data_IF_798432456148
#
_entry.id   IF_798432456148
#
_cell.length_a   1.000
_cell.length_b   1.000
_cell.length_c   1.000
_cell.angle_alpha   90.00
_cell.angle_beta   90.00
_cell.angle_gamma   90.00
#
_symmetry.space_group_name_H-M   'P 1'
#
loop_
_entity.id
_entity.type
_entity.pdbx_description
1 polymer ?
#
# COMPACT_ATOMS: atom_id res chain seq x y z
N UNK A 1 -11.87 -11.91 -11.51
CA UNK A 1 -10.93 -11.30 -11.81
C UNK A 1 -10.03 -11.42 -10.95
N UNK A 2 -9.06 -12.01 -10.83
CA UNK A 2 -8.19 -12.11 -9.87
C UNK A 2 -6.65 -10.92 -9.63
N UNK A 3 -7.11 -9.62 -8.64
CA UNK A 3 -6.58 -8.73 -8.66
C UNK A 3 -5.14 -8.91 -7.80
N UNK A 4 -3.77 -8.32 -8.20
CA UNK A 4 -2.70 -7.74 -7.07
C UNK A 4 -2.97 -6.17 -6.68
N UNK A 5 -3.03 -5.37 -5.75
CA UNK A 5 -2.27 -4.43 -4.86
C UNK A 5 -1.32 -4.50 -4.69
N UNK A 6 -0.11 -3.76 -5.16
CA UNK A 6 1.22 -3.72 -4.39
C UNK A 6 1.18 -2.27 -4.12
N UNK A 7 2.12 -1.83 -2.67
CA UNK A 7 2.15 -0.95 -1.98
C UNK A 7 3.64 -1.65 -2.46
N UNK A 8 4.38 -0.05 -2.80
CA UNK A 8 5.87 -0.11 -3.15
C UNK A 8 6.35 1.38 -2.25
N UNK A 9 7.53 0.93 -0.63
CA UNK A 9 8.03 1.91 -0.72
C UNK A 9 9.44 2.31 -0.29
N UNK A 10 9.90 2.80 -0.67
CA UNK A 10 11.18 2.92 -0.42
C UNK A 10 12.00 4.75 0.30
N UNK A 11 12.44 4.35 0.88
CA UNK A 11 12.93 5.41 2.06
C UNK A 11 14.67 6.43 1.12
N UNK A 12 14.73 7.63 0.73
CA UNK A 12 15.47 8.18 -0.46
C UNK A 12 16.07 8.75 0.64
N UNK A 13 15.86 9.24 1.83
CA UNK A 13 16.45 10.48 1.97
C UNK A 13 17.02 10.53 3.87
N UNK A 14 16.81 9.65 4.75
CA UNK A 14 16.70 8.80 5.64
C UNK A 14 17.75 8.37 6.34
N UNK A 15 19.25 8.67 6.61
CA UNK A 15 20.35 7.49 6.69
C UNK A 15 20.07 6.58 7.81
N UNK A 16 19.29 6.63 8.56
CA UNK A 16 19.27 5.73 10.11
C UNK A 16 18.11 4.80 9.85
N UNK A 17 17.31 4.99 8.39
CA UNK A 17 16.21 4.00 8.57
C UNK A 17 15.15 4.80 8.54
N UNK A 18 13.78 4.52 8.33
CA UNK A 18 12.13 5.13 8.66
C UNK A 18 11.69 4.38 8.99
N UNK A 19 11.05 4.68 9.95
CA UNK A 19 10.07 3.87 10.85
C UNK A 19 8.43 4.13 10.44
N UNK A 20 8.12 3.40 9.17
CA UNK A 20 6.54 3.56 8.44
C UNK A 20 5.58 2.95 8.87
N UNK A 21 3.79 3.12 9.28
CA UNK A 21 2.95 2.11 9.18
C UNK A 21 2.35 2.43 7.95
N UNK A 22 2.13 0.65 7.62
CA UNK A 22 1.19 1.44 6.09
C UNK A 22 -0.52 0.45 6.37
N UNK A 23 -1.30 1.46 6.24
CA UNK A 23 -2.51 0.38 5.24
C UNK A 23 -3.47 0.42 4.33
N UNK A 24 -3.71 -0.89 4.36
CA UNK A 24 -5.14 -1.17 3.09
C UNK A 24 -6.08 -1.41 3.75
N UNK A 25 -7.48 -0.33 3.56
CA UNK A 25 -8.54 -0.79 4.11
C UNK A 25 -9.90 -0.70 2.33
N UNK A 26 -10.78 -0.70 2.65
CA UNK A 26 -11.69 -0.84 1.38
C UNK A 26 -12.64 0.60 1.74
N UNK A 27 -13.67 0.48 0.78
CA UNK A 27 -14.22 1.41 0.48
C UNK A 27 -15.21 2.06 1.82
N UNK A 28 -15.33 1.56 2.73
CA UNK A 28 -16.26 1.78 3.68
C UNK A 28 -15.26 2.18 4.88
N UNK A 29 -13.84 2.62 4.76
CA UNK A 29 -12.95 2.53 6.14
C UNK A 29 -12.46 1.35 6.55
N UNK A 30 -13.02 -0.02 6.02
CA UNK A 30 -12.40 -1.21 7.23
C UNK A 30 -10.64 -1.47 6.40
N UNK A 31 -9.95 -1.25 7.85
CA UNK A 31 -8.91 -2.17 7.68
C UNK A 31 -8.24 -3.77 7.31
N UNK A 32 -8.55 -3.95 5.84
CA UNK A 32 -8.13 -5.04 5.30
C UNK A 32 -6.63 -5.81 5.24
N UNK A 33 -5.48 -4.82 5.80
CA UNK A 33 -4.41 -5.21 5.96
C UNK A 33 -3.51 -3.91 6.22
N UNK A 34 -2.53 -4.22 7.89
CA UNK A 34 -1.71 -3.63 8.22
C UNK A 34 -0.31 -3.99 8.80
N UNK A 35 0.36 -2.75 8.61
CA UNK A 35 1.81 -3.11 9.64
C UNK A 35 2.89 -1.46 9.71
N UNK A 36 3.98 -2.29 10.52
CA UNK A 36 4.94 -1.30 11.04
C UNK A 36 6.23 -2.05 10.57
N UNK A 37 6.59 -0.91 9.46
CA UNK A 37 7.87 -1.60 8.86
C UNK A 37 9.21 -0.21 9.22
N UNK A 38 10.33 -1.00 9.63
CA UNK A 38 12.15 -0.02 9.33
C UNK A 38 12.31 0.06 7.96
N UNK A 39 12.36 1.19 7.25
CA UNK A 39 12.37 1.06 5.82
C UNK A 39 13.85 1.76 5.97
N UNK A 40 15.03 0.68 5.98
CA UNK A 40 16.46 1.14 5.66
C UNK A 40 16.43 2.24 4.05
N UNK A 41 17.67 2.73 4.13
CA UNK A 41 18.26 4.01 3.18
C UNK A 41 18.34 3.34 1.87
N UNK A 42 17.28 3.34 1.07
CA UNK A 42 17.56 3.30 -0.45
C UNK A 42 17.16 1.70 -0.41
N UNK A 43 16.54 0.92 0.35
CA UNK A 43 15.71 -0.45 -0.17
C UNK A 43 14.29 0.12 -0.42
N UNK A 44 13.79 -0.86 -0.85
CA UNK A 44 12.38 -0.89 -1.66
C UNK A 44 11.55 -2.03 -0.27
N UNK A 45 10.92 -1.67 0.23
CA UNK A 45 9.78 -2.72 1.04
C UNK A 45 8.66 -2.83 -0.28
N UNK A 46 8.00 -4.01 -0.52
CA UNK A 46 7.03 -4.29 -1.52
C UNK A 46 6.02 -5.13 -0.62
N UNK A 47 4.48 -4.66 -0.53
CA UNK A 47 3.95 -5.37 0.05
C UNK A 47 2.27 -5.73 -0.64
N UNK A 48 2.15 -6.90 -1.08
CA UNK A 48 1.16 -7.47 -1.61
C UNK A 48 -0.11 -7.64 -1.22
N UNK A 49 -1.15 -6.86 -1.00
CA UNK A 49 -2.68 -7.37 -0.95
C UNK A 49 -3.37 -8.12 -2.04
N UNK A 50 -3.74 -8.94 -1.69
CA UNK A 50 -4.77 -10.11 -3.11
C UNK A 50 -5.91 -10.36 -2.08
N UNK A 51 -6.87 -9.82 -2.59
CA UNK A 51 -8.29 -10.17 -2.07
C UNK A 51 -8.83 -11.79 -2.42
N UNK A 52 -9.03 -12.26 -1.30
CA UNK A 52 -9.31 -13.37 -1.34
C UNK A 52 -11.04 -13.98 -1.87
N UNK A 53 -11.33 -14.18 -3.09
CA UNK A 53 -12.79 -14.28 -3.79
C UNK A 53 -13.49 -15.07 -2.67
N UNK A 54 -13.17 -15.40 -1.97
CA UNK A 54 -14.34 -16.23 -0.92
C UNK A 54 -14.70 -15.25 -0.34
N UNK A 55 -16.42 -16.04 -0.64
CA UNK A 55 -17.42 -14.80 -0.35
C UNK A 55 -17.08 -14.66 1.56
N UNK A 56 -17.12 -13.52 1.77
CA UNK A 56 -18.06 -13.57 3.04
C UNK A 56 -19.17 -13.70 3.86
N UNK A 57 -19.32 -14.61 4.46
CA UNK A 57 -21.14 -14.55 4.51
C UNK A 57 -21.47 -13.23 4.94
N UNK A 58 -22.34 -12.81 4.57
CA UNK A 58 -23.22 -11.62 4.53
C UNK A 58 -22.60 -10.24 4.17
N UNK A 59 -21.34 -10.73 3.05
CA UNK A 59 -20.92 -8.99 2.39
C UNK A 59 -21.43 -9.33 0.76
N UNK A 60 -22.28 -8.13 0.29
CA UNK A 60 -22.80 -8.45 -0.84
C UNK A 60 -21.57 -8.79 -2.06
N UNK A 61 -21.72 -9.20 -2.88
CA UNK A 61 -20.67 -9.37 -4.07
C UNK A 61 -20.23 -8.12 -4.31
N UNK A 62 -19.44 -7.24 -3.77
CA UNK A 62 -18.85 -6.43 -3.87
C UNK A 62 -18.04 -6.12 -5.25
N UNK A 63 -18.99 -6.22 -6.39
CA UNK A 63 -18.32 -6.16 -8.15
C UNK A 63 -17.22 -5.44 -8.33
N UNK A 64 -16.95 -4.02 -7.38
CA UNK A 64 -15.94 -3.41 -7.74
C UNK A 64 -15.75 -3.57 -6.00
N UNK A 65 -13.96 -4.36 -6.05
CA UNK A 65 -13.38 -3.80 -5.25
C UNK A 65 -12.22 -2.67 -5.22
N UNK A 66 -12.56 -1.39 -3.94
CA UNK A 66 -12.00 -0.27 -4.29
C UNK A 66 -11.42 -0.88 -2.84
N UNK A 67 -10.02 -0.73 -3.00
CA UNK A 67 -8.63 -0.71 -2.57
C UNK A 67 -7.78 0.89 -2.23
N UNK A 68 -7.54 1.19 -1.39
CA UNK A 68 -7.02 2.61 -0.42
C UNK A 68 -5.91 2.36 0.58
N UNK A 69 -4.95 2.62 -0.08
CA UNK A 69 -3.56 2.39 0.79
C UNK A 69 -2.98 3.69 1.40
N UNK A 70 -2.91 3.90 2.75
CA UNK A 70 -2.41 4.81 3.70
C UNK A 70 -0.69 4.65 4.18
N UNK A 71 0.07 5.21 4.00
CA UNK A 71 1.12 5.09 4.87
C UNK A 71 1.55 6.80 5.53
N UNK A 72 2.12 6.36 6.85
CA UNK A 72 2.30 7.15 7.80
C UNK A 72 4.12 7.11 7.92
N UNK A 73 4.45 8.03 8.43
CA UNK A 73 6.14 8.07 9.02
C UNK A 73 6.14 8.27 10.26
N UNK A 74 6.01 7.23 10.90
CA UNK A 74 6.03 7.41 12.75
C UNK A 74 6.98 8.34 13.13
N UNK A 75 8.37 8.42 12.44
CA UNK A 75 9.17 9.43 13.08
C UNK A 75 9.09 10.73 13.49
N UNK A 76 9.37 11.84 13.97
CA UNK A 76 8.96 13.02 14.30
C UNK A 76 9.84 13.80 13.23
N UNK A 77 9.89 14.86 12.97
CA UNK A 77 10.96 15.91 11.93
C UNK A 77 11.08 15.27 10.79
N UNK A 78 10.55 14.17 10.13
CA UNK A 78 11.29 13.46 8.61
C UNK A 78 9.99 14.02 7.83
N UNK A 79 10.75 14.32 6.92
CA UNK A 79 9.58 14.64 5.64
C UNK A 79 9.05 13.76 5.00
N UNK A 80 7.72 13.88 4.35
CA UNK A 80 7.42 12.86 3.45
C UNK A 80 7.91 12.82 2.63
N UNK A 81 8.42 13.55 1.54
CA UNK A 81 9.78 13.54 0.80
C UNK A 81 10.90 12.61 0.44
N UNK A 82 11.20 12.24 1.99
CA UNK A 82 12.02 11.30 2.12
C UNK A 82 11.35 9.65 1.81
N UNK A 83 10.63 9.73 1.45
CA UNK A 83 9.53 8.80 0.90
C UNK A 83 9.06 8.70 -0.14
N UNK A 84 9.62 7.82 -1.06
CA UNK A 84 9.21 7.19 -2.22
C UNK A 84 7.83 6.47 -2.02
N UNK A 85 6.91 6.23 -2.74
CA UNK A 85 5.92 5.34 -2.74
C UNK A 85 5.17 5.33 -3.71
N UNK A 86 4.75 3.92 -4.39
CA UNK A 86 3.87 4.17 -5.51
C UNK A 86 2.44 2.79 -5.19
N UNK A 87 1.62 2.65 -5.75
CA UNK A 87 0.31 1.60 -5.65
C UNK A 87 0.23 1.20 -7.03
N UNK A 88 0.41 -0.20 -6.95
CA UNK A 88 0.39 -0.52 -7.96
C UNK A 88 -0.91 -1.86 -8.31
N UNK A 89 -1.52 -1.98 -9.44
CA UNK A 89 -2.74 -2.93 -9.47
C UNK A 89 -2.54 -3.67 -10.90
N UNK A 90 -1.92 -4.99 -10.40
CA UNK A 90 -1.94 -6.27 -11.31
C UNK A 90 -3.39 -7.13 -11.07
N UNK A 91 -3.40 -6.98 -12.73
CA UNK A 91 -4.46 -8.08 -13.26
C UNK A 91 -3.86 -9.60 -12.84
N UNK A 92 -3.73 -10.86 -12.20
CA UNK A 92 -2.95 -11.84 -12.18
C UNK A 92 -3.13 -12.49 -13.26
N UNK A 93 -3.79 -12.18 -14.17
CA UNK A 93 -4.72 -13.48 -15.31
C UNK A 93 -4.34 -12.72 -16.81
N UNK A 94 -3.83 -11.66 -16.81
CA UNK A 94 -3.25 -10.64 -17.94
C UNK A 94 -2.15 -10.17 -17.86
N UNK A 95 -1.46 -10.00 -16.56
CA UNK A 95 -0.58 -9.48 -16.35
C UNK A 95 -0.25 -7.90 -16.47
N UNK A 96 -1.57 -7.21 -16.88
CA UNK A 96 -1.55 -5.65 -17.06
C UNK A 96 -1.57 -5.41 -15.63
N UNK A 97 -0.84 -4.14 -15.93
CA UNK A 97 -0.74 -3.67 -14.81
C UNK A 97 -0.89 -1.95 -14.64
N UNK A 98 -1.30 -1.30 -13.61
CA UNK A 98 -1.70 0.04 -13.56
C UNK A 98 -0.72 0.38 -12.73
N UNK A 99 -0.26 1.98 -12.77
CA UNK A 99 0.64 2.12 -11.25
C UNK A 99 0.41 3.61 -10.73
N UNK A 100 0.15 3.77 -9.96
CA UNK A 100 -0.04 5.17 -9.22
C UNK A 100 0.94 5.53 -8.25
N UNK A 101 1.23 6.81 -9.13
CA UNK A 101 2.24 7.59 -7.83
C UNK A 101 2.18 8.10 -6.81
N UNK A 102 2.07 8.15 -5.30
CA UNK A 102 1.98 8.69 -4.03
C UNK A 102 2.54 9.89 -3.80
N UNK A 103 1.99 11.18 -4.40
CA UNK A 103 2.52 12.44 -4.19
C UNK A 103 3.23 12.78 -2.48
N UNK A 104 3.98 13.88 -2.26
CA UNK A 104 3.54 14.35 -1.18
C UNK A 104 2.64 14.98 -1.03
N UNK A 105 2.14 14.72 0.45
CA UNK A 105 0.85 15.48 0.70
C UNK A 105 1.43 16.55 0.89
N UNK A 106 1.15 18.09 0.45
CA UNK A 106 0.83 19.01 0.75
C UNK A 106 -0.03 19.83 1.74
#
# INVERSE_FOLDING_TARGET
MEQTARLNLVNVGVPNGMLITWRFFDANGLTLAQSTVTLPLGKTVSIDYRRHLDPLPDSPVQIRAEVRAQVEIVMPGIPSENLSRSLEVFDNNTGATTVYMGGAGQ
#
